data_IF_221756142293
#
_entry.id   IF_221756142293
#
_cell.length_a   1.000
_cell.length_b   1.000
_cell.length_c   1.000
_cell.angle_alpha   90.00
_cell.angle_beta   90.00
_cell.angle_gamma   90.00
#
_symmetry.space_group_name_H-M   'P 1'
#
loop_
_entity.id
_entity.type
_entity.pdbx_description
1 polymer ?
#
# COMPACT_ATOMS: atom_id res chain seq x y z
N UNK A 1 -9.79 7.28 -22.57
CA UNK A 1 -8.81 6.62 -22.49
C UNK A 1 -8.11 6.23 -21.05
N UNK A 2 -7.78 5.23 -20.65
CA UNK A 2 -7.88 5.07 -19.22
C UNK A 2 -6.96 5.25 -18.29
N UNK A 3 -6.39 5.97 -17.84
CA UNK A 3 -5.66 6.30 -16.37
C UNK A 3 -5.09 5.68 -15.29
N UNK A 4 -4.58 5.78 -14.73
CA UNK A 4 -4.24 4.99 -13.39
C UNK A 4 -3.42 6.03 -12.47
N UNK A 5 -3.84 5.86 -11.27
CA UNK A 5 -3.40 6.39 -10.20
C UNK A 5 -2.88 5.95 -9.40
N UNK A 6 -1.47 5.80 -9.28
CA UNK A 6 -1.01 5.10 -8.50
C UNK A 6 -0.39 5.77 -7.18
N UNK A 7 -0.02 4.79 -5.59
CA UNK A 7 0.10 5.70 -4.42
C UNK A 7 1.39 4.57 -3.64
N UNK A 8 1.45 5.07 -2.83
CA UNK A 8 2.37 4.03 -1.55
C UNK A 8 1.69 3.89 -0.19
N UNK A 9 1.83 3.62 0.14
CA UNK A 9 1.51 3.43 1.45
C UNK A 9 2.40 3.00 2.67
N UNK A 10 2.48 2.45 3.80
CA UNK A 10 3.61 2.54 4.07
C UNK A 10 2.82 1.82 5.80
N UNK A 11 3.66 0.63 6.31
CA UNK A 11 3.73 0.25 7.92
C UNK A 11 4.48 -0.12 8.45
N UNK A 12 4.62 0.72 9.59
CA UNK A 12 5.64 0.76 10.57
C UNK A 12 5.63 -0.65 11.65
N UNK A 13 6.06 -1.52 11.96
CA UNK A 13 6.29 -2.92 13.07
C UNK A 13 5.21 -3.67 12.20
N UNK A 14 5.03 -3.89 11.45
CA UNK A 14 3.75 -4.27 10.80
C UNK A 14 3.12 -5.23 11.31
N UNK A 15 2.29 -5.44 11.75
CA UNK A 15 1.62 -6.51 12.76
C UNK A 15 0.07 -7.19 11.33
N UNK A 16 -0.36 -8.31 11.40
CA UNK A 16 -1.43 -8.93 10.65
C UNK A 16 -2.44 -7.60 10.58
N UNK A 17 -2.73 -7.09 11.46
CA UNK A 17 -4.23 -6.62 11.90
C UNK A 17 -3.77 -5.35 11.45
N UNK A 18 -2.78 -4.61 11.09
CA UNK A 18 -2.46 -3.41 10.86
C UNK A 18 -2.49 -3.23 8.70
N UNK A 19 -2.15 -4.67 8.48
CA UNK A 19 -1.66 -4.38 7.02
C UNK A 19 -2.94 -4.87 6.65
N UNK A 20 -4.13 -5.79 7.34
CA UNK A 20 -5.30 -6.00 6.71
C UNK A 20 -6.31 -4.45 7.00
N UNK A 21 -6.09 -4.00 7.87
CA UNK A 21 -6.65 -3.07 7.99
C UNK A 21 -6.47 -1.79 6.64
N UNK A 22 -5.16 -1.55 6.29
CA UNK A 22 -4.12 -0.67 5.58
C UNK A 22 -4.92 -1.25 3.59
N UNK A 23 -5.02 -2.71 3.39
CA UNK A 23 -5.60 -3.29 2.48
C UNK A 23 -7.07 -3.03 2.48
N UNK A 24 -8.02 -2.97 2.85
CA UNK A 24 -9.29 -2.79 3.43
C UNK A 24 -9.60 -1.62 3.03
N UNK A 25 -9.05 -0.50 3.66
CA UNK A 25 -8.97 0.87 3.16
C UNK A 25 -8.77 1.42 1.79
N UNK A 26 -7.75 0.95 1.54
CA UNK A 26 -7.24 0.71 0.25
C UNK A 26 -8.40 0.58 -0.84
N UNK A 27 -8.65 -1.05 -0.61
CA UNK A 27 -9.80 -1.76 -1.31
C UNK A 27 -10.96 -0.46 -1.61
N UNK A 28 -11.77 -0.81 -0.50
CA UNK A 28 -12.86 0.14 -0.50
C UNK A 28 -12.48 1.44 -1.05
N UNK A 29 -11.84 2.02 -0.82
CA UNK A 29 -11.67 3.09 -1.92
C UNK A 29 -11.39 2.81 -3.88
N UNK A 30 -10.92 1.79 -4.24
CA UNK A 30 -11.08 1.03 -5.64
C UNK A 30 -9.51 0.75 -6.14
N UNK A 31 -8.37 0.55 -4.84
CA UNK A 31 -7.43 0.60 -5.36
C UNK A 31 -6.85 -1.32 -5.49
N UNK A 32 -6.01 -1.30 -6.05
CA UNK A 32 -5.66 -2.83 -6.17
C UNK A 32 -3.69 -2.76 -5.86
N UNK A 33 -3.97 -4.07 -4.76
CA UNK A 33 -2.42 -3.93 -4.57
C UNK A 33 -1.59 -4.27 -5.52
N UNK A 34 -0.68 -3.67 -5.98
CA UNK A 34 0.53 -4.18 -7.54
C UNK A 34 1.31 -5.05 -6.50
N UNK A 35 2.53 -4.32 -5.24
CA UNK A 35 3.66 -4.46 -5.39
C UNK A 35 3.72 -4.58 -3.74
N UNK A 36 5.07 -5.11 -3.04
CA UNK A 36 5.34 -4.59 -1.68
C UNK A 36 6.77 -4.94 -1.81
N UNK A 37 7.03 -4.07 -0.21
CA UNK A 37 8.96 -4.17 -0.42
C UNK A 37 9.05 -4.10 0.51
N UNK A 38 9.73 -4.64 1.32
CA UNK A 38 10.09 -4.71 3.32
C UNK A 38 11.26 -3.57 2.72
N UNK A 39 11.50 -2.63 3.83
CA UNK A 39 13.16 -1.52 3.83
C UNK A 39 13.18 -1.73 5.58
N UNK A 40 14.85 -1.64 5.97
CA UNK A 40 14.22 -1.68 7.08
C UNK A 40 15.46 -0.26 7.58
N UNK A 41 14.51 0.38 8.15
CA UNK A 41 15.19 1.61 8.86
C UNK A 41 16.65 1.95 9.04
N UNK A 42 17.20 3.14 9.38
CA UNK A 42 18.66 2.97 10.06
C UNK A 42 18.52 2.81 11.47
N UNK A 43 17.10 3.16 12.12
CA UNK A 43 16.51 2.74 13.67
C UNK A 43 16.28 1.42 13.89
N UNK A 44 16.57 0.43 12.83
CA UNK A 44 15.82 -1.47 13.22
C UNK A 44 14.05 -1.32 12.95
N UNK A 45 13.86 -0.35 12.40
CA UNK A 45 12.39 -0.26 12.41
C UNK A 45 12.21 -0.82 10.87
N UNK A 46 11.44 -1.75 10.88
CA UNK A 46 10.76 -2.66 9.95
C UNK A 46 10.17 -1.86 9.12
N UNK A 47 9.52 -1.24 7.99
CA UNK A 47 8.48 -0.62 7.27
C UNK A 47 8.24 -2.00 5.72
N UNK A 48 7.20 -2.08 5.56
CA UNK A 48 6.46 -2.58 4.69
C UNK A 48 5.90 -1.05 3.74
N UNK A 49 6.43 -0.93 2.54
CA UNK A 49 5.68 -0.25 1.51
C UNK A 49 5.12 -0.94 0.94
N UNK A 50 3.85 -0.88 0.35
CA UNK A 50 2.59 -1.25 -0.66
C UNK A 50 2.61 -0.75 -1.66
N UNK A 51 2.30 -0.96 -2.66
CA UNK A 51 2.19 -0.06 -3.91
C UNK A 51 0.58 -0.41 -4.41
N UNK A 52 -0.50 0.99 -4.51
CA UNK A 52 -0.84 0.47 -4.97
C UNK A 52 -1.48 1.06 -6.47
N UNK A 53 -2.60 0.81 -7.27
CA UNK A 53 -2.79 1.38 -8.15
C UNK A 53 -4.50 1.18 -8.45
N UNK A 54 -5.06 2.44 -9.16
CA UNK A 54 -6.46 2.58 -8.93
C UNK A 54 -6.51 3.27 -10.68
N UNK A 55 -7.43 2.17 -11.27
CA UNK A 55 -8.33 2.78 -12.44
C UNK A 55 -8.93 4.12 -12.80
N UNK A 56 -9.11 4.80 -13.26
CA UNK A 56 -9.81 6.03 -13.49
C UNK A 56 -10.05 6.44 -14.74
N UNK A 57 -11.42 6.66 -15.06
CA UNK A 57 -12.05 6.66 -16.12
C UNK A 57 -12.34 8.07 -16.54
N UNK A 58 -11.83 8.78 -17.49
CA UNK A 58 -12.52 10.36 -17.77
C UNK A 58 -13.31 9.92 -18.71
#
# INVERSE_FOLDING_TARGET
MKKYKNTVAYVSNYCTHALEETLINYGNAGYKLVSTLMADNKYDVQIMYLFFTKEIEE
#
